data_IF_168904029443
#
_entry.id   IF_168904029443
#
_cell.length_a   1.000
_cell.length_b   1.000
_cell.length_c   1.000
_cell.angle_alpha   90.00
_cell.angle_beta   90.00
_cell.angle_gamma   90.00
#
_symmetry.space_group_name_H-M   'P 1'
#
loop_
_entity.id
_entity.type
_entity.pdbx_description
1 polymer ?
#
# COMPACT_ATOMS: atom_id res chain seq x y z
N UNK A 1 -4.41 4.54 -20.64
CA UNK A 1 -5.14 3.31 -21.25
C UNK A 1 -4.60 2.52 -20.10
N UNK A 2 -5.07 1.21 -19.77
CA UNK A 2 -5.13 0.50 -19.06
C UNK A 2 -3.75 -0.77 -20.05
N UNK A 3 -2.73 -1.33 -20.16
CA UNK A 3 -2.18 -2.50 -20.73
C UNK A 3 -2.86 -3.69 -20.05
N UNK A 4 -2.96 -4.41 -21.29
CA UNK A 4 -3.52 -5.50 -21.16
C UNK A 4 -2.61 -6.50 -21.12
N UNK A 5 -3.14 -7.97 -20.32
CA UNK A 5 -2.40 -8.58 -19.87
C UNK A 5 -1.32 -9.68 -20.66
N UNK A 6 -1.85 -9.69 -21.78
CA UNK A 6 -1.21 -10.61 -22.94
C UNK A 6 0.00 -9.40 -23.72
N UNK A 7 -0.26 -8.28 -23.38
CA UNK A 7 0.87 -7.73 -24.14
C UNK A 7 2.13 -7.77 -23.79
N UNK A 8 3.00 -7.85 -24.98
CA UNK A 8 4.48 -7.94 -24.71
C UNK A 8 5.32 -7.12 -23.25
N UNK A 9 4.60 -5.64 -23.52
CA UNK A 9 5.29 -4.62 -22.47
C UNK A 9 4.59 -5.23 -20.85
N UNK A 10 3.11 -5.09 -20.82
CA UNK A 10 2.92 -6.07 -19.11
C UNK A 10 3.81 -7.04 -19.57
N UNK A 11 4.36 -8.15 -20.19
CA UNK A 11 4.58 -9.30 -19.64
C UNK A 11 6.30 -9.25 -19.28
N UNK A 12 6.75 -7.74 -20.04
CA UNK A 12 7.98 -7.59 -19.64
C UNK A 12 8.00 -6.67 -18.34
N UNK A 13 6.96 -6.05 -17.75
CA UNK A 13 6.90 -5.12 -16.82
C UNK A 13 7.03 -6.01 -15.58
N UNK A 14 6.30 -6.67 -15.65
CA UNK A 14 6.16 -8.21 -14.43
C UNK A 14 7.43 -8.69 -14.07
N UNK A 15 8.09 -8.95 -15.22
CA UNK A 15 9.25 -9.58 -15.06
C UNK A 15 10.17 -9.13 -14.48
N UNK A 16 10.16 -7.52 -15.01
CA UNK A 16 11.07 -6.88 -14.31
C UNK A 16 11.39 -6.64 -13.06
N UNK A 17 9.64 -6.28 -12.67
CA UNK A 17 9.01 -6.18 -10.92
C UNK A 17 10.00 -7.35 -10.64
N UNK A 18 9.57 -8.72 -10.82
CA UNK A 18 9.98 -10.04 -10.21
C UNK A 18 11.09 -10.11 -9.77
N UNK A 19 12.21 -9.43 -11.12
CA UNK A 19 13.71 -9.96 -11.19
C UNK A 19 14.00 -9.30 -10.04
N UNK A 20 13.43 -7.49 -9.92
CA UNK A 20 14.28 -6.71 -9.55
C UNK A 20 13.74 -7.06 -7.90
N UNK A 21 12.78 -7.55 -7.82
CA UNK A 21 12.41 -7.80 -6.04
C UNK A 21 12.82 -8.91 -5.58
N UNK A 22 13.28 -10.02 -6.69
CA UNK A 22 13.47 -11.31 -6.13
C UNK A 22 12.27 -12.09 -6.15
N UNK A 23 11.21 -11.77 -6.25
CA UNK A 23 9.67 -12.46 -5.75
C UNK A 23 8.88 -12.78 -7.11
N UNK A 24 8.17 -14.22 -7.17
CA UNK A 24 7.78 -14.56 -7.86
C UNK A 24 6.43 -14.96 -7.68
N UNK A 25 5.28 -14.54 -9.03
CA UNK A 25 3.86 -14.71 -8.85
C UNK A 25 2.95 -14.15 -7.68
N UNK A 26 3.09 -12.93 -7.12
CA UNK A 26 2.54 -12.31 -6.31
C UNK A 26 3.18 -10.78 -6.48
N UNK A 27 2.66 -10.14 -5.41
CA UNK A 27 3.04 -8.24 -5.47
C UNK A 27 3.92 -8.64 -4.54
N UNK A 28 5.23 -8.02 -4.79
CA UNK A 28 6.06 -7.76 -3.39
C UNK A 28 6.40 -7.23 -2.35
N UNK A 29 5.44 -6.30 -2.34
CA UNK A 29 5.69 -4.97 -1.40
C UNK A 29 5.42 -5.33 -0.19
N UNK A 30 5.98 -4.56 0.88
CA UNK A 30 6.02 -5.21 1.99
C UNK A 30 5.16 -4.77 2.74
N UNK A 31 4.41 -5.68 3.67
CA UNK A 31 2.56 -5.60 3.83
C UNK A 31 3.28 -5.35 5.52
N UNK A 32 2.44 -4.23 6.33
CA UNK A 32 2.60 -3.73 7.63
C UNK A 32 1.73 -4.63 8.35
N UNK A 33 2.23 -5.57 9.53
CA UNK A 33 1.29 -6.00 10.42
C UNK A 33 0.28 -4.85 11.46
N UNK A 34 -0.49 -5.47 11.88
CA UNK A 34 -1.31 -4.24 12.71
C UNK A 34 -0.92 -4.24 14.27
N UNK A 35 -0.36 -3.15 14.77
CA UNK A 35 0.43 -2.66 16.25
C UNK A 35 0.02 -3.04 17.24
N UNK A 36 0.58 -3.77 18.08
CA UNK A 36 -0.25 -4.24 19.79
C UNK A 36 0.74 -3.91 20.60
N UNK A 37 0.11 -3.91 21.62
CA UNK A 37 0.78 -3.43 22.87
C UNK A 37 2.36 -3.99 23.21
N UNK A 38 2.39 -5.30 22.93
CA UNK A 38 3.85 -6.07 22.64
C UNK A 38 4.58 -5.12 21.59
N UNK A 39 4.55 -4.14 20.55
CA UNK A 39 5.66 -3.37 19.85
C UNK A 39 6.12 -1.76 20.35
N UNK A 40 5.30 -1.78 21.27
CA UNK A 40 5.40 -0.06 21.90
C UNK A 40 6.61 0.11 22.46
N UNK A 41 7.50 -1.17 23.03
CA UNK A 41 9.06 -1.21 23.12
C UNK A 41 9.79 -1.11 22.32
N UNK A 42 9.51 -1.48 21.08
CA UNK A 42 10.34 -0.85 19.41
C UNK A 42 10.22 0.99 19.37
N UNK A 43 8.96 1.07 19.00
CA UNK A 43 8.68 2.14 18.72
C UNK A 43 9.26 3.41 19.98
N UNK A 44 9.89 2.72 20.97
CA UNK A 44 10.79 3.76 22.40
C UNK A 44 11.63 3.87 21.82
N UNK A 45 12.26 2.94 21.32
CA UNK A 45 13.56 2.91 20.85
C UNK A 45 14.27 3.98 20.29
N UNK A 46 13.53 4.78 19.13
CA UNK A 46 13.66 5.98 18.58
C UNK A 46 14.26 5.45 16.92
N UNK A 47 14.30 4.51 16.51
CA UNK A 47 14.67 3.69 15.77
C UNK A 47 13.57 3.49 14.14
N UNK A 48 12.19 4.55 15.02
CA UNK A 48 10.86 4.37 13.88
C UNK A 48 10.93 5.81 13.39
N UNK A 49 10.33 6.15 12.07
CA UNK A 49 9.44 7.23 11.53
C UNK A 49 8.34 6.71 11.67
N UNK A 50 7.33 7.90 11.64
CA UNK A 50 6.02 7.94 11.38
C UNK A 50 5.58 8.39 10.52
N UNK A 51 4.06 7.92 9.47
CA UNK A 51 4.02 8.99 8.64
C UNK A 51 1.94 8.43 8.83
N UNK A 52 1.10 9.32 7.76
CA UNK A 52 -0.11 9.68 7.90
C UNK A 52 -0.02 8.06 6.65
N UNK A 53 -1.17 7.27 7.09
CA UNK A 53 -1.64 5.95 6.29
C UNK A 53 -3.07 6.74 5.36
N UNK A 54 -2.46 7.35 4.34
CA UNK A 54 -3.21 7.89 3.28
C UNK A 54 -4.52 6.34 2.71
N UNK A 55 -5.30 6.55 2.90
CA UNK A 55 -6.24 5.73 2.13
C UNK A 55 -6.94 5.94 0.59
N UNK A 56 -5.77 5.38 0.17
CA UNK A 56 -5.78 5.41 -1.57
C UNK A 56 -5.66 4.11 -2.06
N UNK A 57 -5.24 4.16 -3.27
CA UNK A 57 -4.77 2.54 -3.47
C UNK A 57 -2.98 2.58 -3.88
N UNK A 58 -2.50 1.51 -3.55
CA UNK A 58 -0.95 1.12 -3.48
C UNK A 58 -0.65 1.06 -4.99
N UNK A 59 0.69 1.47 -5.61
CA UNK A 59 0.64 1.76 -6.73
C UNK A 59 2.32 1.55 -6.57
N UNK A 60 3.17 0.83 -7.48
CA UNK A 60 4.32 1.15 -8.11
C UNK A 60 4.53 2.06 -8.98
N UNK A 61 5.50 3.16 -9.35
CA UNK A 61 5.94 3.31 -10.31
C UNK A 61 6.90 2.78 -10.65
N UNK A 62 6.65 2.18 -12.04
CA UNK A 62 8.07 1.64 -12.79
C UNK A 62 8.44 2.25 -13.85
N UNK A 63 9.30 2.69 -14.27
CA UNK A 63 9.93 3.22 -15.07
C UNK A 63 11.18 2.46 -16.19
N UNK A 64 11.04 2.11 -17.26
CA UNK A 64 12.45 1.77 -17.56
C UNK A 64 12.20 2.44 -19.52
N UNK A 65 13.16 1.35 -20.15
CA UNK A 65 13.26 1.49 -21.52
C UNK A 65 12.62 0.14 -21.81
N UNK A 66 11.59 -0.06 -22.98
CA UNK A 66 11.36 -0.82 -23.64
C UNK A 66 11.43 -1.06 -25.40
N UNK A 67 11.44 -1.52 -26.04
CA UNK A 67 11.65 -1.37 -27.32
C UNK A 67 12.32 -0.14 -27.58
N UNK A 68 13.69 0.16 -27.03
CA UNK A 68 13.91 2.04 -27.48
C UNK A 68 13.14 2.54 -26.93
N UNK A 69 12.32 2.58 -26.39
CA UNK A 69 10.81 3.55 -25.70
C UNK A 69 11.11 3.57 -24.26
N UNK A 70 11.22 4.95 -23.69
CA UNK A 70 11.21 5.13 -22.45
C UNK A 70 9.34 4.51 -22.02
N UNK A 71 9.62 4.14 -21.23
CA UNK A 71 7.70 3.89 -20.46
C UNK A 71 7.84 3.81 -18.72
N UNK A 72 6.95 4.54 -18.39
CA UNK A 72 6.59 4.95 -17.11
C UNK A 72 5.15 4.52 -17.24
N UNK A 73 5.13 3.57 -16.21
CA UNK A 73 4.01 3.33 -15.29
C UNK A 73 3.78 2.86 -14.28
N UNK A 74 2.00 3.24 -13.97
CA UNK A 74 1.60 2.70 -12.37
C UNK A 74 0.96 1.54 -12.07
N UNK A 75 1.46 0.35 -11.25
CA UNK A 75 1.36 -0.70 -11.03
C UNK A 75 0.45 -1.05 -10.02
N UNK A 76 -0.19 -1.36 -9.57
CA UNK A 76 -1.18 -1.84 -8.56
C UNK A 76 -1.09 -3.52 -8.02
N UNK A 77 -1.74 -3.70 -6.96
CA UNK A 77 -1.23 -4.76 -6.12
C UNK A 77 -1.48 -6.42 -7.06
N UNK A 78 -2.72 -6.24 -7.77
CA UNK A 78 -3.40 -7.05 -8.75
C UNK A 78 -2.34 -6.88 -10.38
N UNK A 79 -1.31 -6.45 -10.14
CA UNK A 79 -0.57 -6.39 -11.26
C UNK A 79 -1.58 -4.97 -12.59
N UNK A 80 -2.72 -4.56 -12.54
CA UNK A 80 -3.11 -4.15 -13.14
C UNK A 80 -2.46 -3.05 -13.50
N UNK A 81 -2.55 -1.84 -14.71
CA UNK A 81 -1.20 -1.11 -14.67
C UNK A 81 -1.63 -0.32 -15.98
N UNK A 82 -0.99 0.91 -15.80
CA UNK A 82 -1.39 2.17 -16.86
C UNK A 82 -0.47 2.90 -17.49
N UNK A 83 0.05 2.97 -18.49
CA UNK A 83 1.30 4.05 -19.01
C UNK A 83 0.66 5.52 -18.30
N UNK A 84 1.59 6.40 -17.53
CA UNK A 84 1.52 7.92 -16.98
C UNK A 84 2.66 8.38 -18.26
N UNK A 85 2.28 9.80 -17.97
CA UNK A 85 3.45 10.79 -19.22
C UNK A 85 3.55 11.75 -17.81
N UNK A 86 4.81 11.46 -17.38
CA UNK A 86 5.84 12.38 -16.92
C UNK A 86 7.23 13.02 -17.26
N UNK A 87 7.48 13.78 -17.09
CA UNK A 87 8.77 14.55 -17.47
C UNK A 87 10.01 14.53 -17.01
N UNK A 88 9.93 12.94 -16.92
CA UNK A 88 11.11 12.35 -16.32
C UNK A 88 12.86 12.35 -16.99
N UNK A 89 13.41 12.46 -15.92
CA UNK A 89 15.36 12.60 -16.73
C UNK A 89 15.45 11.24 -17.21
N UNK A 90 16.16 11.10 -18.35
CA UNK A 90 16.94 10.24 -18.79
C UNK A 90 16.82 8.75 -18.44
N UNK A 91 17.93 8.56 -17.06
CA UNK A 91 18.49 8.01 -16.34
C UNK A 91 17.46 7.57 -15.68
N UNK A 92 16.23 7.86 -15.21
CA UNK A 92 14.88 7.49 -14.64
C UNK A 92 14.69 5.98 -15.47
N UNK A 93 14.94 5.69 -16.65
CA UNK A 93 14.36 4.93 -17.19
C UNK A 93 15.92 4.03 -17.65
N UNK A 94 16.31 4.07 -17.11
CA UNK A 94 17.64 3.15 -17.27
C UNK A 94 17.14 2.02 -15.75
N UNK A 95 15.94 2.20 -15.09
CA UNK A 95 15.18 1.04 -14.27
C UNK A 95 14.99 1.90 -12.91
N UNK A 96 13.29 2.16 -12.41
CA UNK A 96 13.05 3.11 -11.34
C UNK A 96 11.86 2.32 -10.89
N UNK A 97 11.97 1.91 -9.85
CA UNK A 97 10.69 1.20 -9.01
C UNK A 97 10.67 2.15 -7.47
N UNK A 98 9.56 2.85 -7.58
CA UNK A 98 9.29 3.74 -6.67
C UNK A 98 7.79 2.73 -6.23
N UNK A 99 8.26 2.87 -4.56
CA UNK A 99 6.40 2.27 -3.96
C UNK A 99 5.82 3.22 -3.03
N UNK A 100 4.54 3.85 -3.54
CA UNK A 100 3.43 4.51 -3.00
C UNK A 100 2.10 4.32 -3.03
N UNK A 101 1.50 5.62 -2.15
CA UNK A 101 -0.24 5.44 -2.22
C UNK A 101 -0.61 6.47 -3.46
N UNK A 102 -1.61 6.04 -4.60
CA UNK A 102 -2.06 6.76 -5.44
C UNK A 102 -3.52 7.44 -4.67
N UNK A 103 -3.57 8.68 -4.28
CA UNK A 103 -4.80 9.27 -4.02
C UNK A 103 -4.97 10.11 -5.09
N UNK A 104 -6.35 9.95 -5.33
CA UNK A 104 -6.40 10.98 -6.92
C UNK A 104 -5.72 10.88 -7.81
N UNK A 105 -4.92 12.01 -8.13
CA UNK A 105 -4.26 12.04 -9.82
C UNK A 105 -2.66 12.01 -9.06
N UNK A 106 -2.20 12.04 -7.50
CA UNK A 106 -0.80 12.22 -6.97
C UNK A 106 -0.39 10.82 -6.16
N UNK A 107 0.88 10.14 -6.84
CA UNK A 107 1.35 8.81 -6.36
C UNK A 107 2.25 9.46 -5.10
N UNK A 108 2.14 9.16 -3.60
CA UNK A 108 2.48 9.08 -2.82
C UNK A 108 3.77 8.70 -2.22
N UNK A 109 5.20 8.87 -2.92
CA UNK A 109 5.88 7.51 -2.57
C UNK A 109 6.13 7.91 -1.18
N UNK A 110 6.50 6.81 -0.55
CA UNK A 110 6.97 6.33 0.37
C UNK A 110 8.26 5.57 0.80
N UNK A 111 8.52 4.61 -0.06
CA UNK A 111 9.89 3.38 -0.08
C UNK A 111 10.20 3.89 -1.58
N UNK A 112 11.37 3.30 -2.23
CA UNK A 112 12.24 3.12 -3.08
C UNK A 112 12.64 1.34 -3.18
N UNK A 113 12.90 1.04 -4.12
CA UNK A 113 13.38 0.05 -4.63
C UNK A 113 14.97 -0.41 -5.39
N UNK A 114 14.32 0.61 -6.32
CA UNK A 114 15.76 0.90 -7.64
C UNK A 114 15.75 2.58 -8.30
N UNK A 115 16.56 2.93 -8.47
CA UNK A 115 16.68 3.89 -8.66
C UNK A 115 17.90 4.26 -9.63
N UNK A 116 17.23 4.73 -10.88
CA UNK A 116 18.15 5.17 -12.34
C UNK A 116 19.18 4.05 -12.36
N UNK A 117 18.66 2.69 -12.61
CA UNK A 117 19.12 1.38 -12.54
C UNK A 117 20.10 1.32 -10.81
N UNK A 118 19.97 1.80 -9.94
CA UNK A 118 20.58 1.27 -8.40
C UNK A 118 19.67 1.36 -7.91
N UNK A 119 20.29 -0.40 -7.10
CA UNK A 119 19.73 -1.13 -6.70
C UNK A 119 19.71 -0.44 -4.86
N UNK A 120 18.54 0.05 -4.19
CA UNK A 120 18.45 0.76 -2.91
C UNK A 120 17.79 0.06 -1.80
N UNK A 121 17.22 -1.30 -1.96
CA UNK A 121 16.33 -1.79 -1.13
C UNK A 121 16.85 -2.68 0.38
N UNK A 122 18.28 -2.65 0.04
CA UNK A 122 19.27 -3.33 1.11
C UNK A 122 19.77 -1.90 2.01
N UNK A 123 19.19 -0.67 1.24
CA UNK A 123 19.77 0.41 2.50
C UNK A 123 18.87 0.72 3.00
N UNK A 124 19.09 1.58 4.30
CA UNK A 124 18.00 2.03 5.36
C UNK A 124 17.23 2.95 4.10
N UNK A 125 16.26 3.20 4.94
CA UNK A 125 14.96 4.09 4.59
C UNK A 125 15.06 5.52 4.57
N UNK A 126 15.75 6.25 5.35
CA UNK A 126 16.39 7.85 4.89
C UNK A 126 16.67 7.73 3.47
N UNK A 127 17.81 6.78 3.22
CA UNK A 127 18.87 6.46 1.93
C UNK A 127 17.68 5.94 0.93
N UNK A 128 16.68 5.30 1.15
CA UNK A 128 15.91 4.94 -0.03
C UNK A 128 14.99 6.37 -0.62
N UNK A 129 14.88 7.26 0.31
CA UNK A 129 13.84 7.76 0.48
C UNK A 129 14.62 8.91 -0.07
N UNK A 130 16.27 9.63 0.20
CA UNK A 130 16.80 10.11 -0.40
C UNK A 130 16.84 10.35 -2.07
N UNK A 131 17.48 8.58 -2.28
CA UNK A 131 18.07 8.50 -4.09
C UNK A 131 16.52 8.60 -4.37
N UNK A 132 15.20 8.53 -4.14
CA UNK A 132 13.89 8.88 -5.10
C UNK A 132 13.78 10.22 -4.98
N UNK A 133 13.87 11.08 -4.26
CA UNK A 133 13.64 12.55 -3.60
C UNK A 133 14.63 13.16 -4.80
N UNK A 134 16.02 13.12 -5.17
CA UNK A 134 17.22 13.70 -5.71
C UNK A 134 17.26 13.15 -7.13
N UNK A 135 17.29 11.59 -7.19
CA UNK A 135 17.02 10.87 -8.63
C UNK A 135 15.84 11.21 -9.39
N UNK A 136 15.14 11.37 -8.37
CA UNK A 136 13.25 11.36 -9.55
C UNK A 136 12.72 11.90 -9.22
N UNK A 137 11.78 12.82 -7.98
CA UNK A 137 10.90 13.70 -7.52
C UNK A 137 11.88 15.51 -8.08
N UNK A 138 12.97 15.85 -7.50
CA UNK A 138 13.34 16.70 -7.44
C UNK A 138 13.65 17.24 -8.96
N UNK A 139 14.21 16.66 -9.46
CA UNK A 139 14.37 17.03 -11.19
C UNK A 139 13.51 16.76 -12.14
N UNK A 140 11.89 16.66 -11.41
CA UNK A 140 10.92 16.12 -12.37
C UNK A 140 10.35 17.82 -12.58
N UNK A 141 10.30 17.88 -14.30
CA UNK A 141 9.50 19.41 -14.47
C UNK A 141 7.92 19.00 -15.38
N UNK A 142 6.93 19.62 -13.91
CA UNK A 142 5.61 19.58 -14.47
C UNK A 142 5.28 19.84 -15.83
N UNK A 143 4.33 19.52 -16.77
CA UNK A 143 3.68 20.73 -17.10
C UNK A 143 2.30 20.95 -17.12
N UNK A 144 1.26 21.59 -17.68
CA UNK A 144 0.33 22.22 -17.39
C UNK A 144 -0.66 20.87 -17.62
N UNK A 145 -0.03 20.10 -18.97
CA UNK A 145 -0.90 18.97 -19.25
C UNK A 145 -0.62 17.30 -18.28
N UNK A 146 -0.06 17.78 -17.53
CA UNK A 146 0.53 16.03 -16.65
C UNK A 146 -0.71 16.02 -15.65
N UNK A 147 -1.46 14.80 -16.05
CA UNK A 147 -2.57 14.50 -15.40
C UNK A 147 -1.96 14.13 -13.69
N UNK A 148 -0.82 13.44 -13.62
CA UNK A 148 -0.65 12.61 -12.44
C UNK A 148 0.39 13.32 -12.30
N UNK A 149 0.64 13.13 -10.80
CA UNK A 149 2.01 13.55 -9.79
C UNK A 149 2.61 13.24 -8.98
N UNK A 150 3.93 13.26 -8.37
CA UNK A 150 4.55 12.85 -7.56
C UNK A 150 5.17 13.02 -6.47
N UNK A 151 4.90 12.72 -5.17
CA UNK A 151 4.78 13.43 -3.94
C UNK A 151 5.47 12.88 -3.00
N UNK A 152 6.52 13.19 -2.30
CA UNK A 152 6.98 12.47 -0.82
C UNK A 152 6.21 12.62 -0.33
N UNK A 153 6.15 11.76 0.72
CA UNK A 153 5.78 11.01 2.01
C UNK A 153 6.45 11.68 3.57
N UNK A 154 5.53 12.70 3.85
CA UNK A 154 6.60 13.19 5.10
C UNK A 154 6.05 12.37 6.40
N UNK A 155 8.04 12.08 6.82
CA UNK A 155 8.38 10.78 7.71
C UNK A 155 8.68 11.70 9.21
N UNK A 156 8.46 11.35 10.10
CA UNK A 156 8.83 12.42 11.02
C UNK A 156 9.21 11.23 12.31
N UNK A 157 10.32 11.39 12.94
CA UNK A 157 11.21 11.00 13.72
C UNK A 157 9.85 10.16 14.68
N UNK A 158 10.23 9.11 15.49
CA UNK A 158 9.39 9.39 16.94
C UNK A 158 9.60 10.03 18.23
N UNK A 159 10.92 10.58 18.10
CA UNK A 159 11.14 11.90 19.37
C UNK A 159 9.92 13.02 19.05
N UNK A 160 9.17 13.19 17.72
CA UNK A 160 8.71 14.17 17.13
C UNK A 160 7.15 13.80 16.78
N UNK A 161 6.78 12.96 17.30
CA UNK A 161 5.65 12.33 17.81
C UNK A 161 4.45 13.04 17.90
N UNK A 162 4.46 13.70 18.95
CA UNK A 162 3.63 14.77 19.44
C UNK A 162 3.79 15.60 18.47
N UNK A 163 4.61 16.41 18.11
CA UNK A 163 4.67 17.95 17.11
C UNK A 163 3.44 16.80 16.26
N UNK A 164 3.92 15.73 15.52
CA UNK A 164 3.40 15.30 14.26
C UNK A 164 1.96 15.33 14.23
N UNK A 165 1.52 14.07 15.79
CA UNK A 165 0.01 14.53 15.82
C UNK A 165 -0.59 15.68 16.31
N UNK A 166 0.01 17.08 16.88
CA UNK A 166 -1.34 17.99 16.96
C UNK A 166 -1.16 18.95 15.68
N UNK A 167 0.13 19.14 14.96
CA UNK A 167 0.23 20.03 13.75
C UNK A 167 0.46 19.60 12.51
N UNK A 168 1.15 18.14 12.34
CA UNK A 168 1.02 17.75 11.14
C UNK A 168 -0.35 17.39 10.42
N UNK A 169 -0.65 15.80 11.17
CA UNK A 169 -1.99 15.34 10.53
C UNK A 169 -3.05 16.08 10.34
N UNK A 170 -3.81 17.24 11.74
CA UNK A 170 -4.47 17.88 11.31
C UNK A 170 -4.36 18.62 10.02
N UNK A 171 -3.33 19.09 9.77
CA UNK A 171 -3.25 19.97 8.16
C UNK A 171 -3.23 19.01 6.85
N UNK A 172 -3.15 17.74 7.20
CA UNK A 172 -3.03 16.34 5.91
C UNK A 172 -4.33 16.81 5.34
N UNK A 173 -3.86 16.92 3.39
CA UNK A 173 -5.14 17.16 2.47
C UNK A 173 -5.93 16.25 2.33
N UNK A 174 -5.44 15.00 2.36
CA UNK A 174 -5.89 13.77 2.08
C UNK A 174 -6.52 12.61 2.85
N UNK A 175 -7.11 11.98 2.57
CA UNK A 175 -8.49 11.13 3.60
C UNK A 175 -7.15 10.04 4.23
N UNK A 176 -6.90 10.14 5.49
CA UNK A 176 -6.45 9.24 6.32
C UNK A 176 -7.23 8.54 7.20
N UNK A 177 -6.22 7.02 7.08
CA UNK A 177 -6.98 6.11 7.87
C UNK A 177 -6.61 5.74 8.97
N UNK A 178 -5.28 6.14 9.36
CA UNK A 178 -4.36 5.87 10.49
C UNK A 178 -3.08 6.36 10.37
N UNK A 179 -2.20 5.28 10.62
CA UNK A 179 -0.44 5.83 11.07
C UNK A 179 0.09 4.18 10.49
N UNK A 180 1.28 4.76 9.87
CA UNK A 180 2.39 3.65 9.22
C UNK A 180 3.64 4.04 9.96
N UNK A 181 4.03 3.09 11.06
CA UNK A 181 5.56 3.43 11.63
C UNK A 181 6.85 1.96 10.63
N UNK A 182 7.90 3.10 10.23
CA UNK A 182 8.20 2.52 9.17
C UNK A 182 10.22 1.97 10.08
N UNK A 183 10.47 1.15 10.32
CA UNK A 183 11.79 0.86 10.92
C UNK A 183 12.89 2.06 10.34
N UNK A 184 13.37 2.74 10.49
CA UNK A 184 15.01 3.30 9.89
C UNK A 184 15.97 2.36 9.20
N UNK A 185 16.22 1.23 9.84
CA UNK A 185 17.65 0.72 9.58
C UNK A 185 16.97 -0.41 8.95
N UNK A 186 15.94 -1.17 9.09
CA UNK A 186 15.44 -2.35 7.67
C UNK A 186 15.61 -2.42 6.85
N UNK A 187 16.51 -3.38 5.90
CA UNK A 187 15.64 -3.19 4.59
C UNK A 187 14.40 -3.94 4.00
N UNK A 188 14.28 -3.38 3.28
CA UNK A 188 12.53 -3.44 2.23
C UNK A 188 12.65 -5.43 2.39
N UNK A 189 11.49 -5.23 2.94
CA UNK A 189 11.46 -7.34 3.33
C UNK A 189 10.26 -7.22 2.22
N UNK A 190 10.13 -8.69 1.57
CA UNK A 190 8.82 -9.10 0.38
C UNK A 190 7.54 -9.77 1.44
N UNK A 191 6.65 -9.59 1.32
CA UNK A 191 5.46 -9.90 2.01
C UNK A 191 5.48 -9.09 3.70
N UNK A 192 4.97 -9.95 4.30
CA UNK A 192 4.70 -9.40 5.63
C UNK A 192 6.27 -9.09 6.35
N UNK A 193 6.30 -7.72 6.19
CA UNK A 193 7.44 -7.01 7.35
C UNK A 193 7.00 -6.40 9.00
N UNK A 194 7.18 -7.77 9.72
CA UNK A 194 6.87 -8.17 10.95
C UNK A 194 7.51 -7.18 11.77
N UNK A 195 8.56 -6.08 11.45
CA UNK A 195 8.77 -4.69 12.24
C UNK A 195 8.21 -3.42 11.74
N UNK A 196 7.33 -3.74 10.24
CA UNK A 196 6.90 -2.46 10.05
C UNK A 196 5.28 -2.84 10.69
N UNK A 197 4.72 -1.54 11.08
CA UNK A 197 3.43 -1.26 11.78
C UNK A 197 2.60 -0.57 11.24
N UNK A 198 1.14 -1.22 11.10
CA UNK A 198 0.18 0.13 11.20
C UNK A 198 -0.78 0.19 12.26
N UNK A 199 -1.24 1.18 12.38
CA UNK A 199 -2.22 1.31 13.24
C UNK A 199 -3.99 2.39 12.34
N UNK A 200 -4.87 1.80 13.00
CA UNK A 200 -5.90 2.72 12.42
C UNK A 200 -6.98 2.92 13.86
N UNK A 201 -7.79 4.17 13.78
CA UNK A 201 -8.79 3.84 14.65
C UNK A 201 -9.49 2.77 14.71
N UNK A 202 -10.53 2.69 15.68
CA UNK A 202 -11.36 1.33 16.32
C UNK A 202 -12.31 1.38 15.36
N UNK A 203 -12.96 2.85 14.84
CA UNK A 203 -14.18 3.09 13.67
C UNK A 203 -13.51 2.95 12.43
N UNK A 204 -12.52 2.64 12.26
CA UNK A 204 -12.05 2.24 10.73
C UNK A 204 -11.74 1.25 10.59
N UNK A 205 -11.76 0.41 11.66
CA UNK A 205 -10.64 -0.98 11.73
C UNK A 205 -12.44 -1.72 10.73
N UNK A 206 -11.88 -2.76 9.60
CA UNK A 206 -12.58 -3.47 9.50
C UNK A 206 -12.58 -5.21 9.31
N UNK A 207 -14.18 -6.07 9.54
CA UNK A 207 -13.17 -7.73 9.58
C UNK A 207 -13.98 -8.27 8.65
N UNK A 208 -13.33 -9.00 7.59
CA UNK A 208 -13.52 -9.60 6.53
C UNK A 208 -14.49 -10.84 7.07
N UNK A 209 -15.39 -11.22 6.71
CA UNK A 209 -16.39 -11.74 7.11
C UNK A 209 -16.58 -13.07 5.77
N UNK A 210 -16.09 -14.28 6.52
CA UNK A 210 -17.13 -15.80 5.35
C UNK A 210 -18.38 -15.68 5.75
N UNK A 211 -19.35 -14.90 4.52
CA UNK A 211 -20.70 -15.28 4.82
C UNK A 211 -21.58 -17.02 4.74
N UNK A 212 -22.39 -17.28 5.28
CA UNK A 212 -23.23 -18.32 4.63
C UNK A 212 -24.24 -18.54 4.96
N UNK A 213 -24.94 -19.03 3.89
CA UNK A 213 -27.18 -18.99 4.44
C UNK A 213 -27.23 -20.29 4.78
N UNK A 214 -27.59 -19.97 6.40
CA UNK A 214 -27.93 -21.04 6.88
C UNK A 214 -29.13 -21.11 7.84
N UNK A 215 -30.36 -22.19 7.97
CA UNK A 215 -31.14 -21.75 8.99
C UNK A 215 -30.68 -21.17 10.35
N UNK A 216 -31.35 -20.33 10.88
CA UNK A 216 -31.12 -19.45 11.93
C UNK A 216 -31.19 -20.10 13.51
N UNK A 217 -30.42 -20.21 13.99
CA UNK A 217 -30.07 -20.97 15.55
C UNK A 217 -30.34 -19.64 16.22
N UNK A 218 -30.72 -20.04 17.48
CA UNK A 218 -31.32 -19.10 18.98
C UNK A 218 -30.73 -17.97 19.02
N UNK A 219 -30.29 -16.82 18.32
CA UNK A 219 -29.62 -15.74 18.13
C UNK A 219 -30.61 -14.39 18.20
N UNK A 220 -30.81 -13.52 19.34
CA UNK A 220 -31.61 -12.54 19.35
C UNK A 220 -31.72 -11.70 17.74
N UNK A 221 -32.65 -11.70 17.58
CA UNK A 221 -33.33 -10.92 16.05
C UNK A 221 -33.70 -11.91 15.34
N UNK A 222 -33.09 -13.08 15.20
CA UNK A 222 -32.99 -14.13 14.24
C UNK A 222 -34.46 -15.02 14.92
N UNK A 223 -35.21 -15.25 13.78
CA UNK A 223 -36.24 -16.46 14.26
C UNK A 223 -35.87 -18.04 13.73
N UNK A 224 -36.16 -18.75 14.40
CA UNK A 224 -34.99 -20.37 14.31
C UNK A 224 -36.35 -20.59 13.30
N UNK A 225 -35.05 -21.24 12.03
CA UNK A 225 -36.05 -21.91 11.20
C UNK A 225 -35.77 -21.16 10.02
N UNK A 226 -35.74 -20.01 9.75
CA UNK A 226 -35.78 -19.19 8.81
C UNK A 226 -34.09 -18.81 8.38
N UNK A 227 -33.38 -18.27 7.31
CA UNK A 227 -32.71 -18.41 6.65
C UNK A 227 -32.31 -17.15 7.45
N UNK A 228 -30.70 -17.61 7.99
CA UNK A 228 -30.00 -15.96 8.23
C UNK A 228 -28.97 -16.26 7.79
N UNK A 229 -27.93 -14.84 7.73
CA UNK A 229 -26.38 -15.28 7.32
C UNK A 229 -25.44 -14.97 8.24
N UNK A 230 -24.93 -16.33 8.75
CA UNK A 230 -23.98 -16.50 9.44
C UNK A 230 -22.66 -15.97 9.12
N UNK A 231 -22.19 -15.14 9.96
CA UNK A 231 -20.49 -14.33 9.86
C UNK A 231 -19.79 -15.39 10.64
N UNK A 232 -18.45 -15.62 9.50
CA UNK A 232 -17.44 -16.33 10.05
C UNK A 232 -16.08 -15.38 9.89
N UNK A 233 -15.17 -15.44 10.84
CA UNK A 233 -13.89 -15.29 11.11
C UNK A 233 -12.83 -16.06 10.84
N UNK A 234 -11.56 -16.11 9.92
CA UNK A 234 -10.59 -17.06 9.95
C UNK A 234 -9.64 -16.67 10.80
N UNK A 235 -9.66 -17.66 11.85
CA UNK A 235 -8.64 -17.35 13.14
C UNK A 235 -7.40 -19.29 12.39
N UNK A 236 -6.51 -18.91 12.75
CA UNK A 236 -5.33 -19.76 12.30
C UNK A 236 -5.61 -20.81 11.18
N UNK A 237 -6.41 -20.55 10.17
CA UNK A 237 -6.27 -21.00 9.28
C UNK A 237 -8.16 -21.95 9.36
N UNK A 238 -8.75 -21.68 10.56
CA UNK A 238 -10.26 -22.62 10.37
C UNK A 238 -11.00 -21.15 10.85
N UNK A 239 -12.60 -21.61 10.17
CA UNK A 239 -13.47 -20.82 10.14
C UNK A 239 -13.92 -20.63 11.73
N UNK A 240 -13.89 -19.54 12.08
CA UNK A 240 -15.07 -19.69 14.14
C UNK A 240 -16.05 -19.04 13.52
N UNK A 241 -16.73 -19.16 14.01
CA UNK A 241 -18.59 -18.64 13.82
C UNK A 241 -18.08 -17.25 15.34
N UNK A 242 -19.02 -16.12 14.12
CA UNK A 242 -18.93 -14.89 15.12
C UNK A 242 -20.14 -14.57 15.61
N UNK A 243 -21.16 -14.49 14.63
CA UNK A 243 -22.45 -13.66 14.43
C UNK A 243 -23.70 -14.43 13.49
N UNK A 244 -24.84 -13.94 14.01
CA UNK A 244 -25.65 -14.27 12.77
C UNK A 244 -26.53 -12.62 12.38
N UNK A 245 -26.71 -12.65 11.44
CA UNK A 245 -27.62 -11.09 10.58
C UNK A 245 -28.38 -12.18 10.04
N UNK A 246 -30.17 -11.27 10.70
CA UNK A 246 -31.11 -11.50 9.95
C UNK A 246 -31.46 -11.21 8.48
N UNK A 247 -31.98 -12.12 7.49
CA UNK A 247 -32.08 -11.91 6.23
C UNK A 247 -32.44 -10.87 5.35
N UNK A 248 -33.54 -10.09 6.42
CA UNK A 248 -34.07 -9.00 5.62
C UNK A 248 -33.13 -7.86 5.80
N UNK A 249 -31.88 -8.01 6.89
CA UNK A 249 -31.48 -6.74 6.91
C UNK A 249 -30.28 -6.65 5.90
N UNK A 250 -30.13 -7.37 4.64
CA UNK A 250 -29.09 -6.93 4.07
C UNK A 250 -29.74 -7.65 2.70
N UNK A 251 -30.27 -6.27 1.82
CA UNK A 251 -30.12 -7.21 0.39
C UNK A 251 -29.26 -7.72 -0.15
N UNK A 252 -30.05 -8.18 -1.40
CA UNK A 252 -28.89 -9.06 -2.05
C UNK A 252 -28.10 -8.43 -3.08
N UNK A 253 -28.45 -7.44 -3.09
CA UNK A 253 -27.70 -5.99 -4.09
C UNK A 253 -26.92 -5.42 -3.19
N UNK A 254 -26.61 -5.62 -2.19
CA UNK A 254 -24.89 -5.17 -1.28
C UNK A 254 -23.92 -5.97 -1.12
N UNK A 255 -23.83 -6.55 -1.94
CA UNK A 255 -22.42 -7.35 -2.39
C UNK A 255 -21.35 -6.70 -3.29
N UNK A 256 -20.31 -6.14 -2.78
CA UNK A 256 -19.20 -5.73 -3.82
C UNK A 256 -18.24 -5.03 -2.72
#
# INVERSE_FOLDING_TARGET
MSIKPESPLYKYVVGFIHKTWGSKDYFPGPQPVSIEYRHFPLLKGGQYVVCEKTDGERHMMVALMFEGKKKCLFVNRAFNMFEVSLNLKKDVYDGTILDGELYENTLMIYDAVLVCGKTVWNENLLNRLGYAKFGVLEPIIYMKMDKYRLQMKEFHHMKDFKEFMDEHLPNVKQEVDGLVFTPINDPIRIGTHETMFKWKPQMKNTVDFMMKREPSRETPGCVPGIPAWRLYVQEKGKLVFESEIPHNRLDDKSWF
#
